data_IF_990197057994
#
_entry.id   IF_990197057994
#
_cell.length_a   1.000
_cell.length_b   1.000
_cell.length_c   1.000
_cell.angle_alpha   90.00
_cell.angle_beta   90.00
_cell.angle_gamma   90.00
#
_symmetry.space_group_name_H-M   'P 1'
#
loop_
_entity.id
_entity.type
_entity.pdbx_description
1 polymer ?
#
# COMPACT_ATOMS: atom_id res chain seq x y z
N UNK A 1 1.02 -7.79 22.31
CA UNK A 1 -0.05 -6.91 21.73
C UNK A 1 -0.37 -8.08 20.59
N UNK A 2 -1.76 -8.05 20.44
CA UNK A 2 -1.93 -9.45 19.08
C UNK A 2 -2.76 -8.20 18.49
N UNK A 3 -2.20 -8.60 16.85
CA UNK A 3 -2.23 -8.17 15.93
C UNK A 3 -3.62 -8.47 15.13
N UNK A 4 -4.63 -7.99 14.68
CA UNK A 4 -5.56 -8.88 13.78
C UNK A 4 -4.90 -8.38 12.76
N UNK A 5 -5.42 -9.72 11.25
CA UNK A 5 -5.35 -8.71 9.62
C UNK A 5 -6.34 -9.45 9.18
N UNK A 6 -7.18 -8.42 8.64
CA UNK A 6 -8.62 -8.77 8.05
C UNK A 6 -8.77 -7.89 6.57
N UNK A 7 -9.29 -8.90 5.66
CA UNK A 7 -9.95 -8.32 4.77
C UNK A 7 -10.30 -6.26 4.56
N UNK A 8 -9.55 -5.84 3.91
CA UNK A 8 -10.07 -4.64 3.78
C UNK A 8 -11.28 -4.46 3.13
N UNK A 9 -12.58 -4.13 3.33
CA UNK A 9 -13.80 -3.82 2.47
C UNK A 9 -13.70 -2.22 2.24
N UNK A 10 -14.31 -2.54 0.99
CA UNK A 10 -14.90 -1.51 0.04
C UNK A 10 -15.72 -0.29 0.68
N UNK A 11 -15.92 -0.41 2.01
CA UNK A 11 -16.95 0.20 2.43
C UNK A 11 -16.29 0.99 3.96
N UNK A 12 -15.10 0.50 4.42
CA UNK A 12 -14.86 1.08 5.60
C UNK A 12 -13.64 2.14 5.18
N UNK A 13 -13.96 3.55 4.11
CA UNK A 13 -12.99 4.29 3.35
C UNK A 13 -12.83 5.41 4.60
N UNK A 14 -13.62 5.33 6.23
CA UNK A 14 -13.12 6.61 6.99
C UNK A 14 -11.90 6.08 8.20
N UNK A 15 -11.54 4.84 7.95
CA UNK A 15 -10.21 4.54 9.02
C UNK A 15 -8.90 4.45 7.78
N UNK A 16 -9.46 4.06 6.76
CA UNK A 16 -8.30 4.12 5.51
C UNK A 16 -8.05 5.90 5.19
N UNK A 17 -9.01 6.58 5.16
CA UNK A 17 -8.42 7.82 5.23
C UNK A 17 -7.68 8.33 6.12
N UNK A 18 -7.77 8.32 7.62
CA UNK A 18 -7.17 8.77 8.66
C UNK A 18 -5.90 8.32 8.40
N UNK A 19 -5.71 7.48 8.02
CA UNK A 19 -4.13 6.42 7.78
C UNK A 19 -3.88 6.31 6.66
N UNK A 20 -4.29 6.79 5.42
CA UNK A 20 -3.68 7.60 4.75
C UNK A 20 -3.13 9.15 4.62
N UNK A 21 -3.55 9.78 5.30
CA UNK A 21 -3.44 10.94 5.55
C UNK A 21 -2.14 11.46 6.62
N UNK A 22 -2.35 10.07 7.49
CA UNK A 22 -0.93 10.14 8.76
C UNK A 22 -0.23 9.62 7.89
N UNK A 23 -0.13 8.66 7.17
CA UNK A 23 1.25 8.62 6.24
C UNK A 23 1.72 9.44 5.56
N UNK A 24 1.10 10.18 4.79
CA UNK A 24 1.14 10.78 3.42
C UNK A 24 1.55 12.40 3.67
N UNK A 25 0.59 13.04 4.54
CA UNK A 25 1.01 14.45 5.59
C UNK A 25 2.19 14.54 6.15
N UNK A 26 3.10 13.16 6.80
CA UNK A 26 4.53 13.24 7.30
C UNK A 26 5.30 13.27 6.26
N UNK A 27 6.24 13.91 6.56
CA UNK A 27 7.92 13.44 6.44
C UNK A 27 8.11 11.92 5.97
N UNK A 28 8.66 11.92 4.51
CA UNK A 28 9.13 12.67 3.72
C UNK A 28 8.26 13.73 2.48
N UNK A 29 7.20 13.07 2.44
CA UNK A 29 6.05 13.17 1.67
C UNK A 29 5.45 14.82 1.58
N UNK A 30 4.50 15.42 2.85
CA UNK A 30 4.19 16.19 3.19
C UNK A 30 3.26 16.94 2.20
N UNK A 31 2.53 16.15 1.90
CA UNK A 31 1.45 16.33 0.49
C UNK A 31 -0.10 17.04 1.05
N UNK A 32 0.01 17.19 1.70
CA UNK A 32 -1.03 18.27 2.55
C UNK A 32 -2.94 17.94 2.07
N UNK A 33 -2.98 16.53 2.27
CA UNK A 33 -3.54 15.53 1.76
C UNK A 33 -5.01 15.82 3.32
N UNK A 34 -6.33 16.61 2.72
CA UNK A 34 -7.40 16.72 2.98
C UNK A 34 -8.44 15.34 3.35
N UNK A 35 -9.09 15.71 4.00
CA UNK A 35 -10.15 14.34 3.91
C UNK A 35 -10.75 13.82 2.83
N UNK A 36 -11.37 15.04 2.10
CA UNK A 36 -11.73 15.10 0.71
C UNK A 36 -10.68 14.24 -0.50
N UNK A 37 -9.68 15.02 -0.68
CA UNK A 37 -8.85 14.35 -1.83
C UNK A 37 -8.40 12.70 -0.94
N UNK A 38 -7.92 12.85 0.11
CA UNK A 38 -7.68 10.83 0.77
C UNK A 38 -8.65 10.15 0.18
N UNK A 39 -9.47 10.44 0.43
CA UNK A 39 -11.07 9.67 0.21
C UNK A 39 -11.57 9.22 -1.13
N UNK A 40 -11.32 10.60 -1.86
CA UNK A 40 -11.20 10.30 -3.03
C UNK A 40 -10.24 9.26 -3.53
N UNK A 41 -8.99 9.63 -3.29
CA UNK A 41 -7.83 8.89 -3.74
C UNK A 41 -8.29 7.08 -3.37
N UNK A 42 -8.30 6.86 -2.36
CA UNK A 42 -8.67 5.56 -1.72
C UNK A 42 -10.16 5.17 -2.42
N UNK A 43 -11.21 5.43 -2.71
CA UNK A 43 -12.12 5.10 -3.53
C UNK A 43 -11.57 4.55 -4.54
N UNK A 44 -11.02 5.58 -5.48
CA UNK A 44 -10.10 5.21 -6.97
C UNK A 44 -9.39 4.00 -6.71
N UNK A 45 -9.01 3.96 -5.64
CA UNK A 45 -7.94 2.56 -5.62
C UNK A 45 -8.95 1.47 -5.27
N UNK A 46 -9.68 1.48 -4.34
CA UNK A 46 -10.77 0.45 -4.10
C UNK A 46 -11.51 0.03 -4.88
N UNK A 47 -12.42 0.91 -5.89
CA UNK A 47 -13.23 0.59 -6.40
C UNK A 47 -12.44 0.28 -7.98
N UNK A 48 -11.40 0.00 -8.24
CA UNK A 48 -10.65 -0.52 -9.66
C UNK A 48 -10.58 -1.85 -8.92
N UNK A 49 -11.04 -2.55 -10.51
CA UNK A 49 -10.93 -3.65 -11.01
C UNK A 49 -9.23 -4.59 -10.02
N UNK A 50 -10.12 -5.63 -10.04
CA UNK A 50 -8.99 -6.46 -9.16
C UNK A 50 -8.47 -6.34 -7.84
N UNK A 51 -9.17 -5.04 -6.94
CA UNK A 51 -8.60 -4.61 -6.21
C UNK A 51 -8.37 -5.78 -5.05
N UNK A 52 -7.62 -5.78 -4.19
CA UNK A 52 -7.51 -7.00 -2.90
C UNK A 52 -6.76 -5.94 -2.17
N UNK A 53 -6.96 -5.80 -1.03
CA UNK A 53 -6.49 -5.39 0.88
C UNK A 53 -6.92 -5.64 1.85
N UNK A 54 -5.69 -5.61 2.81
CA UNK A 54 -6.12 -6.41 4.07
C UNK A 54 -5.48 -5.03 5.39
N UNK A 55 -6.19 -4.85 6.15
CA UNK A 55 -5.86 -4.38 7.07
C UNK A 55 -5.17 -5.07 8.33
N UNK A 56 -4.29 -3.94 9.02
CA UNK A 56 -3.81 -4.54 10.35
C UNK A 56 -4.68 -3.59 11.51
N UNK A 57 -5.05 -4.09 12.24
CA UNK A 57 -5.72 -3.57 13.46
C UNK A 57 -4.96 -4.02 14.65
N UNK A 58 -4.73 -2.73 15.82
CA UNK A 58 -4.31 -3.14 17.55
C UNK A 58 -5.19 -2.80 18.02
N UNK A 59 -5.76 -3.55 18.82
CA UNK A 59 -7.22 -2.90 19.50
C UNK A 59 -8.43 -2.30 18.77
N UNK A 60 -8.72 -2.82 17.90
CA UNK A 60 -10.08 -2.63 17.12
C UNK A 60 -9.43 -1.30 16.17
N UNK A 61 -8.18 -0.79 16.28
CA UNK A 61 -7.83 0.40 15.17
C UNK A 61 -6.72 0.02 14.35
N UNK A 62 -7.33 0.67 12.94
CA UNK A 62 -6.16 0.06 11.84
C UNK A 62 -4.93 1.00 12.04
N UNK A 63 -3.89 0.20 12.16
CA UNK A 63 -3.08 0.52 12.33
C UNK A 63 -1.49 0.41 10.79
N UNK A 64 -2.45 -0.11 10.14
CA UNK A 64 -1.50 -0.34 9.08
C UNK A 64 -2.66 -1.53 7.68
N UNK A 65 -1.89 -0.85 6.54
CA UNK A 65 -2.99 -1.36 5.49
C UNK A 65 -2.11 -1.83 4.42
N UNK A 66 -2.18 -2.79 3.62
CA UNK A 66 -1.53 -3.70 2.07
C UNK A 66 -2.77 -3.42 1.28
N UNK A 67 -2.51 -2.80 0.17
CA UNK A 67 -3.97 -2.70 -0.59
C UNK A 67 -3.21 -2.70 -1.98
N UNK A 68 -3.70 -3.15 -3.17
CA UNK A 68 -3.54 -2.74 -4.53
C UNK A 68 -4.58 -3.35 -5.49
N UNK A 69 -4.05 -3.37 -7.19
CA UNK A 69 -4.67 -3.87 -8.18
C UNK A 69 -4.27 -5.04 -8.86
N UNK A 70 -4.62 -6.21 -8.59
CA UNK A 70 -4.38 -7.12 -9.72
C UNK A 70 -4.94 -6.73 -11.10
N UNK A 71 -3.54 -6.03 -12.00
CA UNK A 71 -4.19 -5.57 -13.77
C UNK A 71 -3.74 -7.15 -13.91
N UNK A 72 -4.55 -7.41 -15.70
CA UNK A 72 -4.15 -8.23 -16.33
C UNK A 72 -3.61 -7.67 -17.59
N UNK A 73 -2.19 -7.70 -18.26
CA UNK A 73 -1.70 -7.38 -19.41
C UNK A 73 -1.69 -8.72 -20.25
N UNK A 74 -1.34 -8.28 -21.54
CA UNK A 74 -1.61 -9.46 -22.62
C UNK A 74 -0.84 -10.69 -22.51
N UNK A 75 0.27 -10.36 -21.53
CA UNK A 75 1.56 -11.75 -21.39
C UNK A 75 1.71 -11.80 -19.72
N UNK A 76 0.85 -11.39 -19.04
CA UNK A 76 1.46 -11.34 -17.09
C UNK A 76 0.36 -10.59 -16.55
N UNK A 77 0.27 -11.01 -15.22
CA UNK A 77 0.01 -10.22 -14.74
C UNK A 77 1.22 -9.04 -14.09
N UNK A 78 0.05 -7.60 -13.22
CA UNK A 78 0.55 -6.55 -12.43
C UNK A 78 0.14 -6.74 -11.03
N UNK A 79 0.53 -6.46 -10.32
CA UNK A 79 -0.26 -6.04 -8.89
C UNK A 79 0.56 -4.71 -8.27
N UNK A 80 0.20 -3.62 -8.67
CA UNK A 80 0.55 -2.36 -8.01
C UNK A 80 0.54 -2.57 -6.03
N UNK A 81 0.93 -2.73 -5.19
CA UNK A 81 0.80 -2.60 -4.06
C UNK A 81 1.04 -1.83 -3.38
N UNK A 82 0.35 -0.59 -2.27
CA UNK A 82 0.43 0.45 -1.90
C UNK A 82 0.72 -0.21 0.13
N UNK A 83 1.68 0.01 0.52
CA UNK A 83 1.87 -0.35 1.72
C UNK A 83 1.97 0.72 2.98
N UNK A 84 1.01 1.05 4.24
CA UNK A 84 0.46 2.25 4.83
C UNK A 84 1.00 1.75 6.15
N UNK A 85 1.89 3.16 7.11
CA UNK A 85 1.57 2.68 8.31
C UNK A 85 2.61 1.66 9.15
N UNK A 86 2.60 1.15 10.54
CA UNK A 86 3.37 0.32 10.90
C UNK A 86 3.63 -1.21 10.29
N UNK A 87 3.11 -1.35 8.85
CA UNK A 87 3.41 -2.67 8.34
C UNK A 87 4.81 -2.15 7.89
N UNK A 88 5.02 -1.28 7.51
CA UNK A 88 6.41 -1.00 6.91
C UNK A 88 7.77 -1.64 7.41
N UNK A 89 7.89 -1.17 8.55
CA UNK A 89 8.76 -1.75 9.51
C UNK A 89 9.02 -3.29 9.74
N UNK A 90 7.73 -3.79 9.56
CA UNK A 90 7.41 -5.34 9.46
C UNK A 90 7.69 -5.82 7.78
N UNK A 91 7.69 -4.97 7.15
CA UNK A 91 7.23 -5.59 5.68
C UNK A 91 8.63 -5.87 5.21
N UNK A 92 9.75 -4.41 5.34
CA UNK A 92 10.83 -3.99 4.90
C UNK A 92 12.13 -5.31 5.01
N UNK A 93 12.26 -6.41 5.60
CA UNK A 93 13.29 -7.50 5.21
C UNK A 93 12.70 -8.26 4.58
N UNK A 94 10.89 -8.12 4.40
CA UNK A 94 10.73 -9.35 2.88
C UNK A 94 10.74 -8.45 1.78
N UNK A 95 10.32 -6.86 1.49
CA UNK A 95 10.95 -6.29 -0.03
C UNK A 95 12.46 -6.46 -0.12
N UNK A 96 13.26 -6.50 0.99
CA UNK A 96 14.49 -6.15 0.46
C UNK A 96 14.70 -7.40 0.16
N UNK A 97 13.93 -8.55 0.65
CA UNK A 97 14.49 -9.99 -0.02
C UNK A 97 14.02 -10.34 -1.24
N UNK A 98 12.69 -9.91 -1.56
CA UNK A 98 12.19 -9.51 -3.10
C UNK A 98 12.83 -9.13 -3.80
N UNK A 99 13.69 -8.20 -3.47
CA UNK A 99 14.60 -7.00 -4.61
C UNK A 99 15.51 -7.57 -4.80
N UNK A 100 16.55 -8.30 -3.80
CA UNK A 100 17.42 -9.90 -3.64
C UNK A 100 17.44 -10.62 -4.74
N UNK A 101 16.31 -11.11 -4.37
CA UNK A 101 15.69 -12.35 -5.25
C UNK A 101 15.70 -11.91 -6.57
N UNK A 102 16.06 -11.59 -7.72
CA UNK A 102 16.34 -11.72 -9.54
C UNK A 102 15.23 -11.60 -10.09
N UNK A 103 13.96 -11.72 -9.72
CA UNK A 103 12.83 -11.63 -10.56
C UNK A 103 11.59 -10.17 -10.50
N UNK A 104 12.01 -9.75 -9.39
CA UNK A 104 11.48 -7.93 -9.34
C UNK A 104 12.14 -7.18 -9.67
N UNK A 105 12.43 -6.70 -10.68
CA UNK A 105 13.25 -5.43 -11.38
C UNK A 105 12.19 -4.28 -11.08
N UNK A 106 12.96 -3.37 -10.09
CA UNK A 106 12.45 -1.79 -9.82
C UNK A 106 12.32 -1.38 -11.49
N UNK A 107 11.17 -0.71 -11.87
CA UNK A 107 11.40 -0.27 -13.27
C UNK A 107 11.99 0.81 -13.06
N UNK A 108 12.84 1.20 -14.11
CA UNK A 108 13.38 2.07 -14.33
C UNK A 108 13.08 3.80 -14.53
N UNK A 109 11.57 3.98 -14.67
CA UNK A 109 10.90 4.79 -14.01
C UNK A 109 9.59 4.74 -12.96
N UNK A 110 10.54 4.36 -11.50
CA UNK A 110 10.50 5.28 -10.39
C UNK A 110 10.62 6.21 -10.11
N UNK A 111 9.63 6.95 -10.37
CA UNK A 111 8.98 8.24 -9.42
C UNK A 111 8.23 7.45 -8.36
N UNK A 112 8.25 7.46 -7.03
CA UNK A 112 8.88 8.27 -6.51
C UNK A 112 10.09 7.96 -5.37
N UNK A 113 10.85 8.74 -4.61
CA UNK A 113 11.96 8.76 -3.59
C UNK A 113 11.46 7.58 -2.58
N UNK A 114 12.02 6.76 -2.10
CA UNK A 114 11.68 6.15 -0.86
C UNK A 114 12.21 6.51 0.13
N UNK A 115 12.39 7.03 1.14
CA UNK A 115 13.50 7.63 2.30
C UNK A 115 13.56 6.28 3.29
N UNK A 116 14.60 6.17 3.70
CA UNK A 116 15.13 5.19 4.69
C UNK A 116 13.59 4.92 5.69
N UNK A 117 12.94 5.94 5.92
CA UNK A 117 12.17 5.54 7.58
C UNK A 117 10.41 5.86 6.98
N UNK A 118 10.65 5.60 5.66
CA UNK A 118 9.22 6.46 5.07
C UNK A 118 8.25 5.02 5.27
N UNK A 119 6.89 5.37 5.49
CA UNK A 119 5.53 5.12 5.94
C UNK A 119 4.19 4.58 4.82
N UNK A 120 5.09 5.11 3.50
CA UNK A 120 4.32 4.77 2.47
C UNK A 120 5.65 3.49 1.44
N UNK A 121 4.87 2.23 0.68
CA UNK A 121 5.50 2.09 -0.16
C UNK A 121 5.15 1.09 -1.13
N UNK A 122 5.37 1.60 -2.61
CA UNK A 122 4.69 1.20 -3.43
C UNK A 122 5.36 0.03 -4.49
N UNK A 123 4.94 -1.06 -4.78
CA UNK A 123 5.76 -2.84 -4.95
C UNK A 123 4.86 -2.91 -6.56
N UNK A 124 5.53 -2.88 -7.69
CA UNK A 124 5.04 -3.98 -8.84
C UNK A 124 5.58 -5.32 -8.39
N UNK A 125 4.81 -6.16 -8.73
CA UNK A 125 4.72 -7.60 -8.81
C UNK A 125 4.48 -8.00 -10.53
N UNK A 126 5.55 -8.66 -10.91
CA UNK A 126 5.43 -9.35 -12.11
C UNK A 126 4.95 -11.03 -12.08
N UNK A 127 3.91 -11.32 -12.10
CA UNK A 127 3.49 -12.85 -11.70
C UNK A 127 3.33 -13.56 -13.04
N UNK A 128 3.58 -14.63 -13.18
CA UNK A 128 3.82 -16.08 -14.50
C UNK A 128 1.64 -15.73 -14.43
N UNK A 129 1.53 -16.14 -16.18
CA UNK A 129 0.35 -16.50 -15.96
C UNK A 129 -0.44 -17.90 -15.53
#
# INVERSE_FOLDING_TARGET
MTVSVESFPRDNLDEGVQLYRAVFNEPPWNDDWTDETARRRLSQILETSGYRGYGASVRGELVGLVMGNLEVMADRRVIEVEILGELIGIAWPFINCLQEADSVRPPASSGEHVPENGLHYSLYLHLPL
#
